data_IF_385947837203
#
_entry.id   IF_385947837203
#
_cell.length_a   1.000
_cell.length_b   1.000
_cell.length_c   1.000
_cell.angle_alpha   90.00
_cell.angle_beta   90.00
_cell.angle_gamma   90.00
#
_symmetry.space_group_name_H-M   'P 1'
#
loop_
_entity.id
_entity.type
_entity.pdbx_description
1 polymer ?
#
# COMPACT_ATOMS: atom_id res chain seq x y z
N UNK A 1 39.33 44.88 -14.52
CA UNK A 1 40.17 45.64 -13.31
C UNK A 1 39.72 45.06 -12.01
N UNK A 2 40.34 44.78 -11.04
CA UNK A 2 40.17 44.83 -9.68
C UNK A 2 39.93 45.90 -8.82
N UNK A 3 39.04 46.20 -7.67
CA UNK A 3 39.54 46.66 -6.31
C UNK A 3 38.04 47.14 -5.73
N UNK A 4 37.44 45.97 -4.42
CA UNK A 4 38.07 45.86 -3.17
C UNK A 4 37.39 47.59 -2.29
N UNK A 5 36.63 47.19 -0.98
CA UNK A 5 37.15 46.48 -0.02
C UNK A 5 36.98 47.68 0.98
N UNK A 6 36.27 47.06 1.89
CA UNK A 6 36.06 47.56 3.42
C UNK A 6 35.68 49.55 3.84
N UNK A 7 34.55 49.81 4.74
CA UNK A 7 34.91 50.78 5.70
C UNK A 7 34.09 50.38 6.93
N UNK A 8 34.65 50.56 8.11
CA UNK A 8 35.07 49.88 9.24
C UNK A 8 34.47 51.35 10.34
N UNK A 9 34.40 51.35 11.33
CA UNK A 9 34.09 52.43 12.66
C UNK A 9 32.82 52.49 13.07
N UNK A 10 32.37 52.73 14.47
CA UNK A 10 32.80 52.11 15.55
C UNK A 10 31.81 52.62 16.89
N UNK A 11 32.00 51.70 17.83
CA UNK A 11 31.47 51.65 19.25
C UNK A 11 30.43 52.77 19.53
N UNK A 12 29.74 52.95 20.67
CA UNK A 12 29.53 53.18 22.08
C UNK A 12 28.60 52.16 23.02
N UNK A 13 29.16 51.67 23.89
CA UNK A 13 28.98 51.77 25.79
C UNK A 13 27.44 51.16 25.82
N UNK A 14 27.94 49.93 26.99
CA UNK A 14 27.38 48.85 28.05
C UNK A 14 26.01 49.76 28.44
N UNK A 15 24.94 49.05 29.17
CA UNK A 15 24.21 49.40 30.29
C UNK A 15 23.66 47.61 30.97
N UNK A 16 23.80 47.72 31.93
CA UNK A 16 24.13 46.55 33.08
C UNK A 16 23.01 46.03 33.25
N UNK A 17 22.79 44.66 33.63
CA UNK A 17 22.17 44.45 34.61
C UNK A 17 22.53 42.42 34.47
N UNK A 18 22.71 41.85 36.38
CA UNK A 18 22.69 41.12 36.78
C UNK A 18 21.45 39.69 36.78
N UNK A 19 21.34 39.05 36.25
CA UNK A 19 20.26 38.13 37.14
C UNK A 19 20.53 36.78 36.94
N UNK A 20 21.23 36.53 38.22
CA UNK A 20 20.68 35.29 39.13
C UNK A 20 20.56 33.96 38.38
N UNK A 21 21.95 33.54 38.89
CA UNK A 21 21.73 31.85 39.36
C UNK A 21 20.42 31.20 39.59
N UNK A 22 19.91 30.28 39.31
CA UNK A 22 18.80 29.39 39.32
C UNK A 22 19.53 28.06 39.19
N UNK A 23 19.60 26.89 40.39
CA UNK A 23 19.97 25.72 40.37
C UNK A 23 18.95 24.67 39.44
N UNK A 24 19.14 23.81 38.51
CA UNK A 24 18.56 22.77 38.84
C UNK A 24 17.78 22.41 38.01
N UNK A 25 16.67 22.47 37.49
CA UNK A 25 15.18 21.38 37.33
C UNK A 25 15.68 20.36 36.31
N UNK A 26 15.98 19.32 37.11
CA UNK A 26 15.34 17.82 35.94
C UNK A 26 14.48 17.87 35.34
N UNK A 27 14.55 18.07 33.87
CA UNK A 27 13.79 17.95 32.91
C UNK A 27 13.46 16.61 32.80
N UNK A 28 12.10 15.65 33.65
CA UNK A 28 12.03 14.87 33.08
C UNK A 28 11.36 14.52 31.47
N UNK A 29 12.47 14.29 30.87
CA UNK A 29 11.82 13.44 29.71
C UNK A 29 10.47 13.09 29.48
N UNK A 30 9.08 12.68 30.37
CA UNK A 30 8.45 12.05 29.24
C UNK A 30 7.53 12.60 27.92
N UNK A 31 8.46 12.75 27.02
CA UNK A 31 7.34 12.56 26.03
C UNK A 31 6.89 11.32 25.72
N UNK A 32 5.29 11.58 25.24
CA UNK A 32 4.73 10.21 25.12
C UNK A 32 5.66 9.32 23.90
N UNK A 33 6.29 8.25 24.10
CA UNK A 33 6.92 7.54 22.76
C UNK A 33 5.67 7.32 22.49
N UNK A 34 4.99 7.77 20.91
CA UNK A 34 4.33 7.62 20.00
C UNK A 34 5.18 6.67 19.17
N UNK A 35 4.86 4.99 19.77
CA UNK A 35 5.27 4.22 19.18
C UNK A 35 4.60 4.39 17.57
N UNK A 36 5.75 4.02 16.95
CA UNK A 36 5.31 4.02 15.39
C UNK A 36 4.48 2.73 15.15
N UNK A 37 3.06 3.02 15.17
CA UNK A 37 2.67 1.88 14.91
C UNK A 37 3.25 1.38 12.87
N UNK A 38 3.93 0.57 12.60
CA UNK A 38 4.39 0.06 11.27
C UNK A 38 2.95 -0.53 11.40
N UNK A 39 2.30 0.00 9.83
CA UNK A 39 0.89 -0.62 9.78
C UNK A 39 1.05 -2.38 9.42
N UNK A 40 2.36 -2.62 9.30
CA UNK A 40 2.94 -4.33 8.84
C UNK A 40 2.15 -4.96 10.11
N UNK A 41 2.44 -4.41 11.34
CA UNK A 41 1.64 -5.50 12.20
C UNK A 41 0.13 -5.59 12.71
N UNK A 42 -0.42 -4.35 12.66
CA UNK A 42 -1.99 -4.25 12.25
C UNK A 42 -2.49 -5.08 11.74
N UNK A 43 -1.94 -6.08 10.57
CA UNK A 43 -2.46 -7.08 9.96
C UNK A 43 -2.66 -8.91 10.23
N UNK A 44 -1.72 -8.52 10.82
CA UNK A 44 -1.60 -9.96 11.81
C UNK A 44 -2.59 -10.38 13.31
N UNK A 45 -3.23 -9.12 13.58
CA UNK A 45 -3.78 -9.62 14.84
C UNK A 45 -5.33 -9.61 15.22
N UNK A 46 -5.93 -10.35 13.68
CA UNK A 46 -7.40 -11.59 14.24
C UNK A 46 -6.81 -12.51 14.68
N UNK A 47 -6.66 -13.27 16.01
CA UNK A 47 -6.39 -14.11 16.68
C UNK A 47 -6.96 -15.32 15.67
N UNK A 48 -6.20 -16.12 14.93
CA UNK A 48 -6.53 -17.46 14.47
C UNK A 48 -7.20 -17.32 12.99
N UNK A 49 -6.90 -16.13 12.59
CA UNK A 49 -7.11 -15.82 11.52
C UNK A 49 -6.09 -16.14 10.07
N UNK A 50 -6.46 -16.39 9.34
CA UNK A 50 -4.69 -17.00 8.26
C UNK A 50 -5.67 -16.04 6.71
N UNK A 51 -4.11 -15.59 6.08
CA UNK A 51 -4.57 -15.38 4.86
C UNK A 51 -5.73 -16.61 4.04
N UNK A 52 -6.16 -15.99 3.30
CA UNK A 52 -7.19 -16.57 2.54
C UNK A 52 -8.06 -17.11 3.15
N UNK A 53 -8.29 -17.38 4.19
CA UNK A 53 -10.03 -17.74 5.42
C UNK A 53 -10.75 -16.53 4.82
N UNK A 54 -11.86 -16.67 4.78
CA UNK A 54 -13.07 -16.35 4.41
C UNK A 54 -13.69 -15.49 5.91
N UNK A 55 -13.45 -14.01 5.72
CA UNK A 55 -13.71 -12.76 6.98
C UNK A 55 -15.07 -13.19 7.30
N UNK A 56 -15.40 -12.38 8.26
CA UNK A 56 -16.88 -12.17 8.43
C UNK A 56 -17.45 -11.26 7.35
N UNK A 57 -16.71 -10.26 6.48
CA UNK A 57 -16.99 -9.16 5.96
C UNK A 57 -16.89 -9.56 4.01
N UNK A 58 -16.94 -11.02 4.21
CA UNK A 58 -16.66 -11.54 3.01
C UNK A 58 -15.43 -11.29 2.14
N UNK A 59 -14.52 -10.72 2.70
CA UNK A 59 -13.30 -10.75 2.20
C UNK A 59 -12.25 -12.12 2.80
N UNK A 60 -11.36 -12.24 2.05
CA UNK A 60 -9.93 -13.20 2.41
C UNK A 60 -8.60 -12.83 2.65
N UNK A 61 -8.56 -11.11 2.48
CA UNK A 61 -7.32 -10.45 2.36
C UNK A 61 -7.79 -9.33 3.45
N UNK A 62 -6.51 -8.59 4.04
CA UNK A 62 -6.68 -7.17 4.43
C UNK A 62 -5.81 -6.59 3.44
N UNK A 63 -6.53 -5.54 3.01
CA UNK A 63 -5.79 -4.88 2.23
C UNK A 63 -4.61 -4.28 2.36
N UNK A 64 -3.73 -3.89 1.66
CA UNK A 64 -2.04 -3.12 2.05
C UNK A 64 -1.50 -2.77 0.81
N UNK A 65 -0.92 -1.54 1.30
CA UNK A 65 0.26 -1.22 0.52
C UNK A 65 -0.77 -0.54 -0.53
N UNK A 66 -0.12 -0.05 -1.98
CA UNK A 66 -0.33 0.66 -2.83
C UNK A 66 -1.99 0.31 -3.68
N UNK A 67 -3.29 1.25 -3.75
CA UNK A 67 -4.20 0.82 -4.30
C UNK A 67 -4.50 1.65 -5.45
N UNK A 68 -3.69 2.28 -6.54
CA UNK A 68 -3.97 2.60 -7.37
C UNK A 68 -3.25 2.45 -8.67
N UNK A 69 -2.86 2.58 -9.92
CA UNK A 69 -2.56 2.20 -10.50
C UNK A 69 -0.68 2.41 -10.79
N UNK A 70 -0.23 3.60 -10.45
CA UNK A 70 1.00 3.81 -10.42
C UNK A 70 2.22 2.68 -10.29
N UNK A 71 1.83 1.50 -9.57
CA UNK A 71 2.76 0.58 -9.70
C UNK A 71 3.00 -0.66 -11.03
N UNK A 72 1.40 -0.92 -11.31
CA UNK A 72 1.18 -2.06 -12.68
C UNK A 72 1.90 -1.78 -13.90
N UNK A 73 2.26 -2.65 -14.26
CA UNK A 73 3.19 -2.39 -15.33
C UNK A 73 2.58 -2.06 -16.55
N UNK A 74 3.01 -1.02 -17.65
CA UNK A 74 2.74 -0.69 -18.74
C UNK A 74 1.81 -1.76 -19.54
N UNK A 75 0.46 -1.72 -19.95
CA UNK A 75 -0.24 -3.03 -20.95
C UNK A 75 0.52 -3.00 -21.93
N UNK A 76 0.97 -1.97 -22.67
CA UNK A 76 1.31 -1.55 -24.08
C UNK A 76 2.30 -2.53 -24.28
N UNK A 77 3.40 -2.96 -23.43
CA UNK A 77 4.60 -3.82 -23.10
C UNK A 77 4.47 -4.82 -23.77
N UNK A 78 3.15 -5.89 -23.05
CA UNK A 78 2.34 -7.13 -23.59
C UNK A 78 2.13 -7.37 -25.39
N UNK A 79 2.81 -8.39 -25.75
CA UNK A 79 2.48 -8.66 -26.67
C UNK A 79 1.41 -9.54 -27.51
N UNK A 80 0.96 -10.58 -26.01
CA UNK A 80 -0.16 -11.32 -25.98
C UNK A 80 -0.93 -10.37 -25.78
N UNK A 81 -2.41 -10.34 -26.39
CA UNK A 81 -3.99 -9.91 -26.37
C UNK A 81 -4.13 -9.84 -24.98
N UNK A 82 -4.19 -10.98 -24.60
CA UNK A 82 -5.09 -11.41 -23.29
C UNK A 82 -4.38 -11.24 -22.15
N UNK A 83 -2.67 -10.99 -22.32
CA UNK A 83 -1.83 -10.43 -21.36
C UNK A 83 -2.00 -9.11 -21.01
N UNK A 84 -2.03 -8.52 -22.45
CA UNK A 84 -2.13 -6.75 -22.27
C UNK A 84 -3.21 -6.54 -21.96
N UNK A 85 -4.59 -7.02 -21.93
CA UNK A 85 -5.89 -6.95 -21.60
C UNK A 85 -6.15 -7.05 -20.21
N UNK A 86 -5.35 -7.92 -19.37
CA UNK A 86 -5.58 -8.75 -17.88
C UNK A 86 -4.53 -7.09 -17.02
N UNK A 87 -3.44 -6.45 -17.80
CA UNK A 87 -2.84 -5.59 -17.05
C UNK A 87 -3.43 -4.38 -17.74
N UNK A 88 -4.00 -4.27 -18.64
CA UNK A 88 -5.10 -2.92 -18.57
C UNK A 88 -6.28 -3.13 -18.06
N UNK A 89 -6.98 -4.17 -17.62
CA UNK A 89 -7.55 -4.01 -16.57
C UNK A 89 -7.55 -3.46 -15.23
N UNK A 90 -6.12 -4.34 -14.81
CA UNK A 90 -5.80 -3.75 -13.70
C UNK A 90 -5.43 -2.35 -13.33
N UNK A 91 -5.18 -1.48 -14.44
CA UNK A 91 -5.31 -0.19 -14.44
C UNK A 91 -6.56 0.56 -14.29
N UNK A 92 -7.77 -0.12 -14.86
CA UNK A 92 -8.99 0.20 -14.43
C UNK A 92 -9.80 0.35 -13.31
N UNK A 93 -9.66 -0.65 -12.24
CA UNK A 93 -10.23 -0.88 -11.49
C UNK A 93 -9.05 -1.67 -9.59
N UNK A 94 -8.04 -0.72 -9.88
CA UNK A 94 -6.65 -1.28 -9.24
C UNK A 94 -7.63 -1.27 -7.58
N UNK A 95 -8.03 0.00 -7.32
CA UNK A 95 -8.70 -0.52 -5.54
C UNK A 95 -9.73 -1.48 -5.08
N UNK A 96 -10.23 -1.99 -6.34
CA UNK A 96 -11.07 -3.15 -6.60
C UNK A 96 -10.01 -4.77 -6.06
N UNK A 97 -9.23 -4.34 -7.03
CA UNK A 97 -8.26 -5.86 -7.00
C UNK A 97 -7.32 -5.55 -5.92
N UNK A 98 -6.82 -4.46 -5.24
CA UNK A 98 -6.08 -4.99 -3.87
C UNK A 98 -7.03 -5.29 -2.55
N UNK A 99 -8.05 -5.45 -2.82
CA UNK A 99 -9.19 -6.38 -1.77
C UNK A 99 -9.62 -7.29 -2.54
N UNK A 100 -9.19 -7.92 -3.23
CA UNK A 100 -8.97 -8.98 -3.75
C UNK A 100 -8.46 -9.87 -3.12
N UNK A 101 -8.22 -11.45 -2.83
CA UNK A 101 -7.57 -12.46 -2.52
C UNK A 101 -7.45 -13.39 -3.93
N UNK A 102 -6.80 -13.53 -4.63
CA UNK A 102 -5.92 -14.44 -5.66
C UNK A 102 -5.77 -16.20 -5.29
N UNK A 103 -6.69 -16.77 -5.60
CA UNK A 103 -6.52 -18.26 -5.55
C UNK A 103 -5.00 -18.79 -6.04
N UNK A 104 -4.40 -18.28 -6.97
CA UNK A 104 -2.89 -18.51 -7.28
C UNK A 104 -1.74 -19.02 -6.17
N UNK A 105 -2.51 -18.48 -4.93
CA UNK A 105 -1.64 -19.11 -3.46
C UNK A 105 -0.43 -17.98 -2.97
N UNK A 106 -0.34 -17.23 -4.04
CA UNK A 106 1.08 -15.62 -3.74
C UNK A 106 0.90 -15.47 -2.72
N UNK A 107 -0.48 -14.71 -1.78
CA UNK A 107 -0.61 -14.37 -0.47
C UNK A 107 -0.42 -15.43 0.53
N UNK A 108 -0.53 -16.57 0.27
CA UNK A 108 -0.32 -17.59 1.24
C UNK A 108 1.21 -17.33 1.45
N UNK A 109 2.02 -17.42 0.38
CA UNK A 109 3.31 -17.25 1.04
C UNK A 109 4.13 -15.73 0.90
N UNK A 110 3.35 -14.74 1.04
CA UNK A 110 3.67 -13.84 0.95
C UNK A 110 4.51 -13.24 -0.11
N UNK A 111 4.38 -13.59 -1.31
CA UNK A 111 5.07 -13.03 -2.33
C UNK A 111 4.07 -11.67 -3.24
N UNK A 112 2.50 -11.93 -3.08
CA UNK A 112 1.97 -10.84 -3.06
C UNK A 112 0.97 -10.49 -2.21
N UNK A 113 1.16 -9.51 -2.14
CA UNK A 113 -0.43 -8.68 -1.18
C UNK A 113 -1.53 -9.02 -1.65
N UNK A 114 -2.00 -8.92 -2.80
CA UNK A 114 -3.54 -9.42 -3.49
C UNK A 114 -3.35 -8.81 -4.84
N UNK A 115 -4.35 -9.56 -5.41
CA UNK A 115 -4.47 -10.02 -6.81
C UNK A 115 -3.81 -8.18 -7.69
N UNK A 116 -3.85 -7.30 -7.51
CA UNK A 116 -3.01 -5.98 -7.80
C UNK A 116 -1.45 -6.33 -8.27
N UNK A 117 -1.25 -6.67 -7.12
CA UNK A 117 0.15 -6.91 -6.83
C UNK A 117 1.02 -7.48 -7.72
N UNK A 118 0.68 -9.15 -8.26
CA UNK A 118 0.55 -9.81 -9.61
C UNK A 118 0.12 -9.28 -10.97
N UNK A 119 -0.15 -7.69 -11.08
CA UNK A 119 0.36 -6.77 -12.05
C UNK A 119 1.39 -5.55 -11.63
N UNK A 120 2.15 -5.67 -10.85
CA UNK A 120 3.10 -5.10 -10.11
C UNK A 120 4.51 -5.53 -10.67
N UNK A 121 3.99 -6.99 -11.19
CA UNK A 121 5.19 -7.44 -11.87
C UNK A 121 4.99 -8.52 -12.98
N UNK A 122 5.71 -9.14 -13.03
CA UNK A 122 5.10 -10.63 -14.62
C UNK A 122 4.20 -11.46 -13.93
N UNK A 123 3.86 -11.59 -12.83
CA UNK A 123 3.13 -13.07 -12.43
C UNK A 123 2.29 -13.19 -13.15
N UNK A 124 1.58 -12.10 -13.09
CA UNK A 124 0.04 -12.43 -14.54
C UNK A 124 0.44 -12.55 -15.66
N UNK A 125 1.64 -12.37 -16.25
CA UNK A 125 2.15 -13.47 -17.67
C UNK A 125 1.76 -14.69 -17.75
N UNK A 126 1.86 -15.26 -16.86
CA UNK A 126 1.97 -16.74 -16.51
C UNK A 126 0.82 -17.62 -15.79
N UNK A 127 0.00 -16.30 -15.12
CA UNK A 127 -0.71 -16.71 -13.92
C UNK A 127 -2.57 -16.43 -14.67
N UNK A 128 -2.86 -18.11 -15.10
CA UNK A 128 -4.52 -17.41 -15.05
C UNK A 128 -5.46 -17.23 -14.33
N UNK A 129 -5.05 -17.91 -13.19
CA UNK A 129 -5.92 -17.32 -11.92
C UNK A 129 -5.45 -15.91 -11.58
N UNK A 130 -4.49 -15.25 -11.62
CA UNK A 130 -4.26 -13.44 -11.31
C UNK A 130 -5.15 -12.90 -12.68
N UNK A 131 -5.31 -13.60 -13.68
CA UNK A 131 -5.99 -12.83 -15.31
C UNK A 131 -7.72 -12.91 -14.92
N UNK A 132 -7.82 -14.25 -14.72
CA UNK A 132 -9.26 -14.36 -14.25
C UNK A 132 -9.43 -13.46 -13.41
N UNK A 133 -8.93 -13.93 -11.78
CA UNK A 133 -9.59 -13.08 -11.13
C UNK A 133 -9.79 -11.84 -11.32
N UNK A 134 -9.03 -11.04 -12.06
CA UNK A 134 -9.20 -9.53 -12.30
C UNK A 134 -10.34 -9.40 -13.61
N UNK A 135 -10.11 -10.58 -14.41
CA UNK A 135 -11.59 -10.52 -15.62
C UNK A 135 -12.90 -10.51 -14.81
N UNK A 136 -13.28 -11.59 -14.01
CA UNK A 136 -13.91 -11.49 -13.20
C UNK A 136 -14.50 -10.45 -12.17
N UNK A 137 -13.46 -9.53 -11.56
CA UNK A 137 -13.79 -8.26 -10.63
C UNK A 137 -14.18 -7.33 -12.03
N UNK A 138 -13.67 -7.04 -13.22
CA UNK A 138 -13.63 -6.30 -14.10
C UNK A 138 -15.27 -6.22 -14.70
N UNK A 139 -15.61 -7.42 -15.14
CA UNK A 139 -17.01 -8.01 -15.51
C UNK A 139 -18.10 -7.48 -14.79
N UNK A 140 -17.91 -7.82 -13.16
CA UNK A 140 -18.58 -7.29 -12.63
C UNK A 140 -18.92 -6.09 -12.01
N UNK A 141 -17.76 -5.00 -11.76
CA UNK A 141 -17.69 -3.65 -11.86
C UNK A 141 -18.34 -2.78 -12.87
N UNK A 142 -18.28 -3.48 -14.38
CA UNK A 142 -18.93 -3.32 -15.12
C UNK A 142 -20.27 -3.12 -15.32
N UNK A 143 -21.11 -4.24 -14.74
CA UNK A 143 -21.95 -4.48 -14.38
C UNK A 143 -22.99 -3.77 -12.94
N UNK A 144 -21.81 -2.63 -12.51
CA UNK A 144 -22.42 -1.77 -11.41
C UNK A 144 -22.28 -2.40 -10.12
N UNK A 145 -21.35 -3.32 -9.68
CA UNK A 145 -20.99 -4.21 -8.57
C UNK A 145 -20.18 -3.79 -7.52
N UNK A 146 -20.24 -2.70 -6.92
CA UNK A 146 -19.24 -1.92 -6.18
C UNK A 146 -18.37 -2.79 -4.93
N UNK A 147 -19.29 -3.57 -4.30
CA UNK A 147 -19.13 -4.26 -3.18
C UNK A 147 -18.45 -5.42 -3.60
N UNK A 148 -16.78 -5.21 -2.93
CA UNK A 148 -15.71 -6.47 -2.89
C UNK A 148 -16.13 -7.55 -2.46
N UNK A 149 -16.77 -7.99 -1.47
CA UNK A 149 -17.05 -8.82 -0.85
C UNK A 149 -18.03 -9.82 -1.50
N UNK A 150 -19.14 -9.17 -2.45
CA UNK A 150 -19.49 -10.01 -3.53
C UNK A 150 -18.55 -10.51 -5.01
N UNK A 151 -18.02 -9.35 -5.12
CA UNK A 151 -16.77 -9.74 -6.47
C UNK A 151 -15.92 -11.24 -5.99
N UNK A 152 -15.24 -11.11 -4.72
CA UNK A 152 -14.12 -11.89 -3.62
C UNK A 152 -15.53 -13.23 -3.59
N UNK A 153 -16.81 -13.55 -3.01
CA UNK A 153 -17.33 -14.37 -3.54
C UNK A 153 -17.33 -15.27 -4.85
N UNK A 154 -17.47 -14.62 -6.14
CA UNK A 154 -17.38 -15.16 -7.45
C UNK A 154 -15.80 -15.49 -7.85
N UNK A 155 -15.47 -14.79 -7.45
CA UNK A 155 -13.78 -15.37 -7.42
C UNK A 155 -13.52 -16.69 -6.60
N UNK A 156 -14.50 -16.84 -5.43
CA UNK A 156 -14.02 -18.20 -4.85
C UNK A 156 -14.93 -19.22 -5.39
N UNK A 157 -16.13 -18.36 -6.23
CA UNK A 157 -17.11 -19.86 -6.22
C UNK A 157 -16.25 -20.16 -8.40
N UNK A 158 -15.10 -19.82 -8.73
CA UNK A 158 -14.62 -20.28 -9.90
C UNK A 158 -13.03 -20.87 -9.43
N UNK A 159 -12.57 -20.26 -8.61
CA UNK A 159 -10.90 -20.94 -7.98
C UNK A 159 -10.60 -21.41 -6.55
N UNK A 160 -11.34 -21.01 -6.14
CA UNK A 160 -11.51 -21.91 -4.63
C UNK A 160 -11.49 -23.30 -5.02
N UNK A 161 -10.55 -24.46 -4.24
CA UNK A 161 -10.58 -26.11 -4.26
C UNK A 161 -12.05 -26.39 -3.95
N UNK A 162 -12.46 -27.09 -4.41
CA UNK A 162 -13.63 -27.97 -4.68
C UNK A 162 -13.53 -29.29 -3.80
N UNK A 163 -13.74 -29.30 -2.71
CA UNK A 163 -13.25 -30.28 -1.65
C UNK A 163 -13.42 -31.93 -2.18
#
# INVERSE_FOLDING_TARGET
>A
MKLNLLSLLALILAVSTALVWGPSLVHWAFGPKSAAVTLENTVQQVPGWRVGMLRPDGLRIISSGVSDASHVLNPVQFPDIAVRHAYWVATQIPATLNKLYCWCGCENRGEHRSNLQCFEDKMAVSCPVCQGTAEIAYQMTQAGVRDAAKIQAAVDAKWAPKG
#
